data_IF_391087170797
#
_entry.id   IF_391087170797
#
_cell.length_a   1.000
_cell.length_b   1.000
_cell.length_c   1.000
_cell.angle_alpha   90.00
_cell.angle_beta   90.00
_cell.angle_gamma   90.00
#
_symmetry.space_group_name_H-M   'P 1'
#
loop_
_entity.id
_entity.type
_entity.pdbx_description
1 polymer ?
#
# COMPACT_ATOMS: atom_id res chain seq x y z
N UNK A 1 17.23 -9.61 -2.18
CA UNK A 1 15.65 -8.76 -2.32
C UNK A 1 15.58 -7.70 -3.22
N UNK A 2 14.48 -7.79 -3.84
CA UNK A 2 14.12 -7.15 -4.85
C UNK A 2 13.35 -5.82 -3.98
N UNK A 3 13.40 -4.81 -4.62
CA UNK A 3 12.38 -3.62 -4.49
C UNK A 3 11.59 -3.49 -3.17
N UNK A 4 10.56 -4.25 -3.88
CA UNK A 4 9.03 -4.65 -2.80
C UNK A 4 9.03 -5.18 -1.85
N UNK A 5 10.46 -6.63 -2.06
CA UNK A 5 10.98 -7.18 -0.67
C UNK A 5 11.24 -6.17 0.39
N UNK A 6 12.09 -5.16 0.24
CA UNK A 6 12.56 -4.19 1.27
C UNK A 6 12.00 -3.54 1.86
N UNK A 7 10.63 -3.17 0.76
CA UNK A 7 9.91 -2.04 1.40
C UNK A 7 8.63 -2.85 2.22
N UNK A 8 8.67 -4.20 1.87
CA UNK A 8 7.65 -4.83 3.56
C UNK A 8 7.96 -5.42 4.10
N UNK A 9 9.11 -5.38 3.77
CA UNK A 9 10.18 -5.61 5.21
C UNK A 9 10.04 -4.31 6.15
N UNK A 10 10.23 -3.53 5.61
CA UNK A 10 10.17 -1.93 5.97
C UNK A 10 9.41 -1.43 6.75
N UNK A 11 7.71 -1.61 6.27
CA UNK A 11 6.60 -1.34 6.24
C UNK A 11 6.15 -2.00 7.43
N UNK A 12 6.79 -3.54 8.37
CA UNK A 12 6.28 -4.74 8.54
C UNK A 12 7.25 -4.08 10.02
N UNK A 13 8.76 -3.91 9.30
CA UNK A 13 9.11 -3.23 10.82
C UNK A 13 8.69 -2.34 11.47
N UNK A 14 7.85 -1.41 11.46
CA UNK A 14 7.28 -0.57 12.05
C UNK A 14 8.57 0.83 12.55
N UNK A 15 9.60 0.46 12.22
CA UNK A 15 10.58 1.04 12.14
C UNK A 15 11.21 2.91 11.43
N UNK A 16 9.78 2.86 10.25
CA UNK A 16 10.33 3.68 9.34
C UNK A 16 9.56 4.54 8.95
N UNK A 17 7.87 4.53 9.58
CA UNK A 17 6.99 5.29 8.49
C UNK A 17 7.32 6.62 8.02
N UNK A 18 8.20 7.31 8.72
CA UNK A 18 8.77 8.93 7.67
C UNK A 18 9.75 8.66 6.12
N UNK A 19 9.72 7.56 5.89
CA UNK A 19 10.99 6.90 5.03
C UNK A 19 9.97 6.55 3.47
N UNK A 20 8.77 6.14 3.35
CA UNK A 20 7.90 5.70 2.73
C UNK A 20 6.89 6.69 1.98
N UNK A 21 7.49 6.38 0.52
CA UNK A 21 7.13 7.55 0.11
C UNK A 21 5.63 6.87 -0.52
N UNK A 22 3.47 7.91 -1.01
CA UNK A 22 3.37 7.62 -1.50
C UNK A 22 2.93 6.23 -2.70
N UNK A 23 4.08 7.11 -3.42
CA UNK A 23 3.70 6.42 -4.42
C UNK A 23 4.28 4.71 -4.52
N UNK A 24 5.49 4.73 -3.09
CA UNK A 24 5.86 3.41 -3.60
C UNK A 24 5.15 2.51 -2.31
N UNK A 25 3.77 2.85 -2.07
CA UNK A 25 3.06 2.20 -1.10
C UNK A 25 1.66 2.05 -2.13
N UNK A 26 1.22 3.25 -2.90
CA UNK A 26 0.58 2.94 -3.60
C UNK A 26 0.86 1.51 -4.71
N UNK A 27 1.69 1.90 -5.32
CA UNK A 27 2.04 0.09 -6.46
C UNK A 27 2.62 -0.93 -5.44
N UNK A 28 3.01 -0.77 -4.09
CA UNK A 28 2.90 -1.98 -3.09
C UNK A 28 0.86 -2.44 -3.28
N UNK A 29 0.38 -1.79 -2.73
CA UNK A 29 -1.16 -2.19 -3.10
C UNK A 29 -1.53 -2.60 -3.58
N UNK A 30 -1.59 -2.02 -4.68
CA UNK A 30 -1.97 -2.52 -6.51
C UNK A 30 -1.28 -3.78 -6.81
N UNK A 31 -0.21 -4.16 -6.55
CA UNK A 31 1.24 -5.05 -6.65
C UNK A 31 0.05 -6.86 -5.99
N UNK A 32 -0.35 -6.15 -4.77
CA UNK A 32 -1.54 -7.27 -3.76
C UNK A 32 -2.67 -7.26 -4.32
N UNK A 33 -3.32 -6.91 -5.87
CA UNK A 33 -4.06 -7.03 -6.57
C UNK A 33 -5.36 -6.23 -5.79
N UNK A 34 -5.36 -4.62 -5.07
CA UNK A 34 -6.28 -3.78 -4.75
C UNK A 34 -6.49 -3.38 -5.98
N UNK A 35 -8.03 -2.68 -6.37
CA UNK A 35 -8.42 -2.02 -7.28
C UNK A 35 -8.13 -0.61 -6.20
N UNK A 36 -8.17 0.64 -7.60
CA UNK A 36 -8.14 1.88 -6.83
C UNK A 36 -8.71 2.96 -7.70
N UNK A 37 -9.50 3.99 -6.74
CA UNK A 37 -10.26 4.75 -7.09
C UNK A 37 -9.74 6.12 -6.78
N UNK A 38 -10.19 7.06 -7.55
CA UNK A 38 -10.01 8.33 -7.40
C UNK A 38 -10.91 9.25 -7.20
N UNK A 39 -11.17 10.20 -6.46
CA UNK A 39 -11.80 11.34 -6.45
C UNK A 39 -11.32 12.41 -5.26
N UNK A 40 -10.73 13.23 -6.67
CA UNK A 40 -9.60 14.29 -5.95
C UNK A 40 -8.77 14.02 -5.63
N UNK A 41 -8.22 14.57 -4.72
CA UNK A 41 -6.79 14.04 -3.88
C UNK A 41 -6.75 12.68 -3.20
N UNK A 42 -8.04 12.63 -3.28
CA UNK A 42 -7.96 10.62 -2.24
C UNK A 42 -8.10 9.82 -3.01
N UNK A 43 -7.40 8.38 -2.55
CA UNK A 43 -6.90 7.28 -3.34
C UNK A 43 -7.77 6.70 -2.19
N UNK A 44 -8.64 5.77 -2.71
CA UNK A 44 -9.55 4.88 -2.57
C UNK A 44 -8.92 3.11 -3.38
N UNK A 45 -8.60 2.50 -2.09
CA UNK A 45 -7.92 1.05 -2.28
C UNK A 45 -9.11 -0.15 -1.69
N UNK A 46 -9.49 -0.60 -2.60
CA UNK A 46 -10.29 -2.12 -2.10
C UNK A 46 -9.94 -3.22 -3.06
N UNK A 47 -10.26 -4.41 -2.69
CA UNK A 47 -10.14 -5.71 -2.81
C UNK A 47 -10.98 -6.71 -2.24
N UNK A 48 -11.77 -7.56 -3.26
CA UNK A 48 -12.93 -8.38 -2.79
C UNK A 48 -12.08 -9.17 -2.01
N UNK A 49 -12.73 -9.95 -1.12
CA UNK A 49 -12.78 -10.33 0.17
C UNK A 49 -11.62 -9.76 1.43
N UNK A 50 -11.62 -8.54 0.78
CA UNK A 50 -11.07 -7.69 1.98
C UNK A 50 -12.17 -6.66 3.08
N UNK A 51 -12.64 -7.61 3.71
CA UNK A 51 -13.64 -6.50 4.32
C UNK A 51 -13.19 -5.39 4.84
N UNK A 52 -14.08 -3.88 4.53
CA UNK A 52 -13.91 -2.73 5.14
C UNK A 52 -14.83 -3.09 6.22
N UNK A 53 -13.75 -3.02 7.68
CA UNK A 53 -13.99 -2.80 9.19
C UNK A 53 -14.94 -1.65 9.36
N UNK A 54 -16.01 -1.97 9.84
CA UNK A 54 -16.84 -1.07 10.54
C UNK A 54 -16.34 0.20 10.96
#
# INVERSE_FOLDING_TARGET
>A
MGKYEKLVAKILSGNSDANITFIDLRKLILIFGFSERIKGSHYIFSKEGVEKNP
#
